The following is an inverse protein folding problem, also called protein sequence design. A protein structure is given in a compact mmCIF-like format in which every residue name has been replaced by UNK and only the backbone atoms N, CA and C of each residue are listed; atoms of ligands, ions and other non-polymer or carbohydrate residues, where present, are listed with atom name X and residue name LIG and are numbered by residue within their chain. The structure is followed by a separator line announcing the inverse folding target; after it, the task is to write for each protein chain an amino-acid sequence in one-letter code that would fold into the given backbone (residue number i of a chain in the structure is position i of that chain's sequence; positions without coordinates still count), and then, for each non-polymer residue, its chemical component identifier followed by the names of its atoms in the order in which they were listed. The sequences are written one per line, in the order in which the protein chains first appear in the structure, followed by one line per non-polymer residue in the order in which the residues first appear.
data_IF_841075905693
#
_entry.id   IF_841075905693
#
_cell.length_a   1.000
_cell.length_b   1.000
_cell.length_c   1.000
_cell.angle_alpha   90.00
_cell.angle_beta   90.00
_cell.angle_gamma   90.00
#
_symmetry.space_group_name_H-M   'P 1'
#
loop_
_entity.id
_entity.type
_entity.pdbx_description
1 polymer ?
#
# COMPACT_ATOMS: atom_id res chain seq x y z
N UNK A 1 16.51 -19.36 12.80
CA UNK A 1 15.67 -18.09 13.24
C UNK A 1 15.64 -18.10 12.11
N UNK A 2 14.17 -18.40 10.96
CA UNK A 2 13.84 -17.82 10.28
C UNK A 2 12.70 -16.70 10.61
N UNK A 3 12.81 -15.44 10.38
CA UNK A 3 11.89 -14.18 10.76
C UNK A 3 11.07 -15.18 9.61
N UNK A 4 9.72 -15.34 9.87
CA UNK A 4 8.51 -15.10 8.89
C UNK A 4 8.63 -13.65 8.39
N UNK A 5 8.48 -13.91 7.09
CA UNK A 5 8.62 -12.57 5.97
C UNK A 5 6.91 -12.38 6.16
N UNK A 6 6.86 -10.92 7.08
CA UNK A 6 5.55 -10.62 7.02
C UNK A 6 5.23 -9.80 5.93
N UNK A 7 4.05 -9.66 5.37
CA UNK A 7 3.45 -8.25 4.50
C UNK A 7 3.55 -7.38 4.99
N UNK A 8 4.34 -5.89 4.24
CA UNK A 8 4.23 -4.68 4.70
C UNK A 8 4.10 -3.75 3.54
N UNK A 9 3.36 -2.76 4.00
CA UNK A 9 3.39 -1.09 3.39
C UNK A 9 5.38 -0.67 3.76
N UNK A 10 4.96 -0.54 2.12
CA UNK A 10 7.15 0.72 2.15
C UNK A 10 6.39 2.30 1.73
N UNK A 11 6.12 2.93 2.42
CA UNK A 11 6.15 4.48 2.34
C UNK A 11 7.43 5.28 1.77
N UNK A 12 6.96 5.55 0.76
CA UNK A 12 8.34 6.86 0.40
C UNK A 12 8.48 8.01 -0.54
N UNK A 13 9.08 9.12 -0.72
CA UNK A 13 8.96 9.94 -1.22
C UNK A 13 9.60 9.88 -2.99
N UNK A 14 8.43 10.18 -3.85
CA UNK A 14 9.21 10.18 -5.13
C UNK A 14 9.84 11.14 -5.76
N UNK A 15 10.53 11.08 -7.04
CA UNK A 15 10.87 12.48 -7.61
C UNK A 15 10.23 13.73 -7.66
N UNK A 16 8.75 13.34 -7.64
CA UNK A 16 8.43 14.16 -7.75
C UNK A 16 7.37 14.99 -6.46
N UNK A 17 8.48 14.80 -5.47
CA UNK A 17 7.95 15.08 -3.85
C UNK A 17 6.67 14.87 -3.57
N UNK A 18 6.11 13.49 -3.80
CA UNK A 18 4.63 13.11 -3.52
C UNK A 18 4.75 11.85 -2.85
N UNK A 19 4.23 11.86 -1.70
CA UNK A 19 4.09 10.40 -0.79
C UNK A 19 3.57 9.32 -1.60
N UNK A 20 4.06 8.22 -1.84
CA UNK A 20 3.59 7.02 -2.46
C UNK A 20 3.85 5.57 -1.42
N UNK A 21 2.87 4.46 -1.38
CA UNK A 21 3.05 3.77 -1.03
C UNK A 21 3.03 2.25 -2.23
N UNK A 22 4.23 0.84 -1.60
CA UNK A 22 3.80 -0.12 -2.40
C UNK A 22 3.66 -1.21 -1.22
N UNK A 23 2.64 -2.11 -1.45
CA UNK A 23 2.42 -2.95 -0.20
C UNK A 23 3.04 -4.46 -0.83
N UNK A 24 4.11 -4.66 -0.34
CA UNK A 24 4.44 -6.15 -0.58
C UNK A 24 4.19 -7.21 -0.04
N UNK A 25 3.82 -8.31 -0.60
CA UNK A 25 3.24 -9.77 0.07
C UNK A 25 4.80 -10.41 0.97
N UNK A 26 3.81 -11.48 1.45
CA UNK A 26 5.09 -12.24 2.55
C UNK A 26 6.57 -12.65 1.78
N UNK A 27 6.68 -12.90 0.49
CA UNK A 27 7.58 -13.32 -0.38
C UNK A 27 8.44 -12.35 -0.81
N UNK A 28 7.60 -10.97 -0.64
CA UNK A 28 8.59 -9.89 -1.05
C UNK A 28 8.26 -9.11 -2.31
N UNK A 29 7.42 -9.57 -2.91
CA UNK A 29 6.86 -9.46 -4.18
C UNK A 29 6.08 -8.16 -4.20
N UNK A 30 6.00 -7.19 -4.83
CA UNK A 30 5.19 -5.79 -4.88
C UNK A 30 3.45 -6.26 -5.54
N UNK A 31 2.68 -6.11 -4.64
CA UNK A 31 1.29 -6.58 -5.36
C UNK A 31 0.82 -5.30 -5.62
N UNK A 32 0.55 -4.92 -4.80
CA UNK A 32 -0.17 -3.21 -5.07
C UNK A 32 0.78 -1.72 -4.61
N UNK A 33 0.07 -0.67 -5.51
CA UNK A 33 1.04 -0.15 -5.51
C UNK A 33 -0.48 1.15 -4.81
N UNK A 34 0.05 2.48 -4.53
CA UNK A 34 -0.61 3.78 -4.63
C UNK A 34 -0.55 4.27 -6.05
N UNK A 35 -2.32 4.12 -6.14
CA UNK A 35 -2.70 4.65 -7.83
C UNK A 35 -2.08 5.79 -7.90
N UNK A 36 -1.92 6.99 -7.07
CA UNK A 36 -1.93 8.38 -7.03
C UNK A 36 -0.49 8.89 -5.69
N UNK A 37 0.03 9.94 -6.04
CA UNK A 37 0.97 10.67 -5.25
C UNK A 37 0.18 11.94 -4.16
N UNK A 38 0.26 11.60 -2.92
CA UNK A 38 0.16 12.28 -1.80
C UNK A 38 1.27 13.15 -2.01
N UNK A 39 0.21 14.80 -1.16
CA UNK A 39 0.90 15.91 -1.13
C UNK A 39 1.99 15.66 0.26
N UNK A 40 0.73 15.18 1.24
CA UNK A 40 1.15 15.42 2.82
C UNK A 40 1.11 13.73 3.17
N UNK A 41 2.11 13.79 3.92
CA UNK A 41 3.01 12.27 4.79
C UNK A 41 1.46 11.18 4.79
N UNK A 42 0.74 12.23 5.82
CA UNK A 42 -0.24 11.73 6.87
C UNK A 42 -1.55 11.16 5.83
N UNK A 43 -1.73 11.84 4.53
CA UNK A 43 -3.24 11.42 3.54
C UNK A 43 -2.48 9.97 2.55
N UNK A 44 -1.28 10.04 2.35
CA UNK A 44 -0.72 8.81 2.20
C UNK A 44 -0.86 7.94 2.90
N UNK A 45 -0.51 7.54 4.43
CA UNK A 45 -0.73 7.26 5.68
C UNK A 45 -2.58 6.69 5.80
N UNK A 46 -3.10 7.67 5.72
CA UNK A 46 -4.47 7.75 5.85
C UNK A 46 -5.24 6.44 4.41
N UNK A 47 -4.78 6.67 3.73
CA UNK A 47 -5.01 5.99 2.30
C UNK A 47 -4.84 4.41 2.25
N UNK A 48 -3.56 4.04 3.24
CA UNK A 48 -2.73 3.02 4.06
C UNK A 48 -4.45 1.86 5.05
N UNK A 49 -4.39 3.24 5.81
CA UNK A 49 -5.67 2.92 6.80
C UNK A 49 -7.00 2.55 6.09
N UNK A 50 -7.17 2.85 5.32
CA UNK A 50 -8.46 2.15 4.05
C UNK A 50 -8.12 0.91 3.82
N UNK A 51 -7.10 1.04 2.82
CA UNK A 51 -7.09 -0.47 2.17
C UNK A 51 -6.71 -1.48 3.70
N UNK A 52 -5.68 -1.29 4.86
CA UNK A 52 -6.21 -1.95 6.25
C UNK A 52 -7.74 -2.72 6.18
N UNK A 53 -8.68 -1.46 6.33
CA UNK A 53 -9.93 -2.06 7.10
C UNK A 53 -10.89 -2.38 5.46
N UNK A 54 -10.27 -2.32 4.33
CA UNK A 54 -11.34 -2.94 3.56
C UNK A 54 -11.37 -4.22 3.02
N UNK A 55 -11.06 -5.29 4.30
CA UNK A 55 -10.66 -6.62 4.38
C UNK A 55 -12.17 -7.51 3.87
N UNK A 56 -13.30 -6.59 4.02
CA UNK A 56 -14.50 -7.00 3.98
C UNK A 56 -15.64 -6.11 2.25
N UNK A 57 -14.26 -5.40 1.72
CA UNK A 57 -14.95 -5.06 0.76
C UNK A 57 -15.70 -5.93 0.00
N UNK A 58 -17.06 -5.52 -1.00
CA UNK A 58 -17.32 -6.85 -2.11
C UNK A 58 -16.56 -6.30 -3.48
N UNK A 59 -16.35 -7.39 -3.57
CA UNK A 59 -15.70 -7.71 -4.94
C UNK A 59 -16.71 -8.25 -5.84
N UNK A 60 -16.51 -6.97 -6.94
CA UNK A 60 -17.62 -6.58 -8.24
C UNK A 60 -16.31 -7.17 -9.51
N UNK A 61 -17.39 -7.86 -10.74
CA UNK A 61 -16.61 -7.77 -11.71
C UNK A 61 -17.27 -7.62 -12.83
N UNK A 62 -16.91 -6.43 -13.64
CA UNK A 62 -17.62 -6.33 -14.89
C UNK A 62 -17.05 -6.68 -16.00
N UNK A 63 -18.01 -6.99 -17.16
CA UNK A 63 -17.75 -7.18 -18.60
C UNK A 63 -17.67 -6.15 -19.74
#
# INVERSE_FOLDING_TARGET
MSTAKASKYKVYKDHRNEWRWTFHAANGEVIAVSSEGYTAERDCLHGIVLMKASNDAVVVVEE
#
